data_IF_233180800173
#
_entry.id   IF_233180800173
#
_cell.length_a   1.000
_cell.length_b   1.000
_cell.length_c   1.000
_cell.angle_alpha   90.00
_cell.angle_beta   90.00
_cell.angle_gamma   90.00
#
_symmetry.space_group_name_H-M   'P 1'
#
loop_
_entity.id
_entity.type
_entity.pdbx_description
1 polymer ?
#
# COMPACT_ATOMS: atom_id res chain seq x y z
N UNK A 1 -8.08 -15.69 57.58
CA UNK A 1 -8.87 -14.41 56.67
C UNK A 1 -7.63 -15.08 55.72
N UNK A 2 -8.44 -15.34 54.85
CA UNK A 2 -8.01 -15.66 53.12
C UNK A 2 -7.93 -14.67 52.05
N UNK A 3 -6.78 -14.27 51.66
CA UNK A 3 -7.08 -13.38 50.47
C UNK A 3 -5.94 -13.45 49.48
N UNK A 4 -5.34 -14.42 49.08
CA UNK A 4 -4.08 -14.68 47.82
C UNK A 4 -4.65 -15.86 47.10
N UNK A 5 -5.66 -15.92 46.58
CA UNK A 5 -6.49 -17.02 46.09
C UNK A 5 -7.18 -16.55 44.36
N UNK A 6 -7.05 -15.06 44.04
CA UNK A 6 -7.94 -14.60 42.98
C UNK A 6 -7.55 -14.24 41.69
N UNK A 7 -5.71 -14.21 42.30
CA UNK A 7 -4.83 -13.46 40.71
C UNK A 7 -4.53 -14.49 40.02
N UNK A 8 -4.67 -15.98 40.25
CA UNK A 8 -3.97 -16.80 39.25
C UNK A 8 -5.27 -17.48 38.22
N UNK A 9 -6.34 -17.22 38.61
CA UNK A 9 -7.44 -17.42 38.19
C UNK A 9 -7.97 -16.70 36.98
N UNK A 10 -7.37 -15.59 36.73
CA UNK A 10 -8.34 -14.61 35.87
C UNK A 10 -7.39 -14.79 34.43
N UNK A 11 -5.90 -15.23 34.94
CA UNK A 11 -5.12 -15.19 33.74
C UNK A 11 -4.75 -16.74 32.79
N UNK A 12 -5.48 -17.24 33.35
CA UNK A 12 -6.08 -19.05 32.75
C UNK A 12 -6.87 -18.61 32.15
N UNK A 13 -8.32 -18.13 32.09
CA UNK A 13 -9.88 -17.75 31.41
C UNK A 13 -9.03 -17.00 30.35
N UNK A 14 -8.62 -15.67 30.20
CA UNK A 14 -8.25 -15.18 29.31
C UNK A 14 -7.34 -15.93 28.19
N UNK A 15 -7.12 -16.99 28.92
CA UNK A 15 -5.81 -17.43 27.38
C UNK A 15 -6.45 -18.80 26.88
N UNK A 16 -7.72 -19.03 27.62
CA UNK A 16 -9.01 -19.68 26.63
C UNK A 16 -9.32 -19.43 26.15
N UNK A 17 -10.04 -17.84 26.21
CA UNK A 17 -10.62 -17.20 25.46
C UNK A 17 -9.96 -16.92 24.07
N UNK A 18 -8.48 -16.69 24.09
CA UNK A 18 -7.92 -16.05 23.21
C UNK A 18 -7.82 -17.44 22.04
N UNK A 19 -7.74 -18.12 22.55
CA UNK A 19 -7.53 -20.12 21.67
C UNK A 19 -8.63 -20.13 21.56
N UNK A 20 -9.82 -19.93 21.92
CA UNK A 20 -11.35 -20.19 20.87
C UNK A 20 -11.82 -18.98 20.33
N UNK A 21 -11.03 -17.63 20.03
CA UNK A 21 -11.02 -16.57 18.95
C UNK A 21 -10.53 -16.48 17.95
N UNK A 22 -9.33 -16.85 18.56
CA UNK A 22 -7.91 -17.50 17.08
C UNK A 22 -8.63 -18.90 16.38
N UNK A 23 -9.23 -19.70 17.24
CA UNK A 23 -9.56 -21.38 16.49
C UNK A 23 -10.74 -20.95 15.55
N UNK A 24 -12.09 -19.67 16.09
CA UNK A 24 -13.11 -19.34 15.30
C UNK A 24 -12.39 -18.41 13.84
N UNK A 25 -11.68 -17.92 14.26
CA UNK A 25 -10.79 -16.72 13.00
C UNK A 25 -10.11 -17.56 12.61
N UNK A 26 -9.49 -18.09 12.57
CA UNK A 26 -8.92 -19.45 11.80
C UNK A 26 -10.06 -20.46 11.33
N UNK A 27 -10.65 -20.69 11.81
CA UNK A 27 -12.06 -21.31 10.68
C UNK A 27 -12.78 -20.34 10.01
N UNK A 28 -13.10 -19.19 10.46
CA UNK A 28 -14.00 -18.37 9.46
C UNK A 28 -12.78 -18.38 8.51
N UNK A 29 -11.38 -17.64 8.77
CA UNK A 29 -10.42 -17.74 7.25
C UNK A 29 -10.04 -19.09 6.77
N UNK A 30 -10.14 -20.26 6.68
CA UNK A 30 -10.25 -21.11 6.29
C UNK A 30 -11.34 -21.43 5.29
N UNK A 31 -12.56 -20.97 5.56
CA UNK A 31 -13.71 -21.00 5.43
C UNK A 31 -13.91 -20.05 3.72
N UNK A 32 -13.53 -18.76 4.51
CA UNK A 32 -13.43 -17.92 3.58
C UNK A 32 -11.99 -17.94 2.24
N UNK A 33 -11.23 -18.51 2.48
CA UNK A 33 -9.88 -18.56 1.47
C UNK A 33 -10.62 -20.07 1.15
N UNK A 34 -11.57 -21.15 1.02
CA UNK A 34 -11.72 -22.07 0.31
C UNK A 34 -13.10 -21.43 -0.81
N UNK A 35 -13.91 -20.85 -0.35
CA UNK A 35 -14.76 -19.37 -0.95
C UNK A 35 -14.02 -18.42 -1.97
N UNK A 36 -12.30 -18.25 -1.51
CA UNK A 36 -12.17 -17.02 -2.61
C UNK A 36 -11.10 -17.91 -3.39
N UNK A 37 -11.27 -18.98 -3.59
CA UNK A 37 -10.31 -19.91 -4.66
C UNK A 37 -11.72 -19.87 -5.62
N UNK A 38 -12.93 -19.76 -5.10
CA UNK A 38 -13.55 -20.01 -6.15
C UNK A 38 -14.56 -19.07 -6.87
N UNK A 39 -13.56 -18.06 -6.54
CA UNK A 39 -14.47 -16.38 -6.93
C UNK A 39 -13.39 -16.17 -7.80
N UNK A 40 -12.77 -16.71 -8.25
CA UNK A 40 -11.23 -15.49 -9.06
C UNK A 40 -11.25 -17.05 -10.02
N UNK A 41 -12.66 -17.08 -11.04
CA UNK A 41 -12.07 -17.50 -12.52
C UNK A 41 -14.10 -17.79 -12.86
N UNK A 42 -14.30 -16.69 -14.09
CA UNK A 42 -15.13 -16.54 -14.84
C UNK A 42 -16.58 -16.55 -14.28
N UNK A 43 -17.38 -15.31 -15.65
CA UNK A 43 -18.96 -14.95 -15.60
C UNK A 43 -19.57 -15.14 -14.32
N UNK A 44 -19.92 -14.72 -13.95
CA UNK A 44 -21.40 -14.61 -12.66
C UNK A 44 -22.86 -15.59 -13.31
N UNK A 45 -23.03 -16.58 -13.45
CA UNK A 45 -23.91 -17.40 -13.41
C UNK A 45 -25.31 -17.11 -13.42
N UNK A 46 -26.52 -17.09 -13.43
CA UNK A 46 -27.84 -16.87 -12.64
C UNK A 46 -27.47 -17.70 -11.77
N UNK A 47 -27.33 -19.15 -11.34
CA UNK A 47 -27.60 -19.46 -10.19
C UNK A 47 -26.71 -19.10 -9.42
N UNK A 48 -25.64 -18.10 -9.34
CA UNK A 48 -24.52 -17.55 -8.28
C UNK A 48 -25.11 -16.31 -7.57
N UNK A 49 -25.86 -15.50 -9.21
CA UNK A 49 -26.70 -14.39 -8.31
C UNK A 49 -28.07 -14.74 -7.63
N UNK A 50 -28.39 -15.72 -7.65
CA UNK A 50 -29.60 -16.33 -6.49
C UNK A 50 -29.01 -17.14 -5.60
N UNK A 51 -27.82 -17.31 -5.37
CA UNK A 51 -27.29 -17.93 -4.05
C UNK A 51 -26.94 -16.37 -3.54
N UNK A 52 -26.32 -15.49 -3.91
CA UNK A 52 -25.96 -14.37 -3.73
C UNK A 52 -27.46 -13.34 -2.94
N UNK A 53 -28.10 -13.62 -4.02
CA UNK A 53 -29.99 -12.99 -2.97
C UNK A 53 -30.24 -13.54 -2.07
N UNK A 54 -30.38 -14.38 -2.33
CA UNK A 54 -30.47 -15.88 -1.05
C UNK A 54 -30.07 -15.39 0.14
N UNK A 55 -28.44 -15.68 0.07
CA UNK A 55 -27.64 -14.98 1.20
C UNK A 55 -27.61 -13.16 1.73
N UNK A 56 -27.88 -12.52 1.11
CA UNK A 56 -28.25 -11.34 1.34
C UNK A 56 -29.62 -11.53 2.11
N UNK A 57 -30.48 -11.98 1.61
CA UNK A 57 -32.39 -11.76 1.95
C UNK A 57 -32.50 -12.58 3.35
N UNK A 58 -31.11 -13.68 3.77
CA UNK A 58 -30.86 -14.05 4.84
C UNK A 58 -30.17 -13.67 6.36
N UNK A 59 -29.27 -12.84 5.83
CA UNK A 59 -28.32 -12.46 6.29
C UNK A 59 -28.64 -11.08 6.76
N UNK A 60 -29.35 -10.06 5.98
CA UNK A 60 -29.62 -8.63 6.80
C UNK A 60 -30.97 -8.66 7.32
N UNK A 61 -31.31 -9.02 8.38
CA UNK A 61 -31.81 -8.71 9.30
C UNK A 61 -31.38 -8.87 10.88
N UNK A 62 -31.18 -7.82 11.69
CA UNK A 62 -30.71 -7.99 13.11
C UNK A 62 -31.85 -8.70 13.81
N UNK A 63 -31.14 -9.56 14.87
CA UNK A 63 -32.58 -9.91 15.87
C UNK A 63 -33.11 -8.95 16.54
N UNK A 64 -34.37 -9.29 16.20
CA UNK A 64 -35.63 -8.78 17.20
C UNK A 64 -35.50 -10.09 18.57
N UNK A 65 -35.54 -9.30 19.39
CA UNK A 65 -36.36 -9.49 20.58
C UNK A 65 -37.16 -9.68 20.81
N UNK A 66 -38.23 -10.44 19.89
CA UNK A 66 -39.95 -10.41 20.81
C UNK A 66 -40.73 -11.93 20.40
N UNK A 67 -41.33 -12.34 21.46
CA UNK A 67 -41.76 -13.61 21.30
C UNK A 67 -43.09 -13.56 20.60
N UNK A 68 -43.54 -14.50 20.38
CA UNK A 68 -43.85 -15.33 19.04
C UNK A 68 -45.67 -15.13 19.21
N UNK A 69 -46.26 -15.00 18.32
CA UNK A 69 -47.43 -15.01 17.97
C UNK A 69 -47.93 -15.95 16.45
N UNK A 70 -48.43 -17.36 16.78
CA UNK A 70 -49.03 -18.18 15.86
C UNK A 70 -50.30 -17.36 14.44
N UNK A 71 -49.83 -17.20 13.13
CA UNK A 71 -51.16 -17.20 12.30
C UNK A 71 -50.38 -17.43 11.06
N UNK A 72 -50.68 -18.45 10.82
CA UNK A 72 -49.94 -18.89 9.22
C UNK A 72 -51.75 -18.74 8.61
N UNK A 73 -51.42 -18.03 7.44
CA UNK A 73 -52.48 -18.00 6.65
C UNK A 73 -51.68 -18.47 4.98
N UNK A 74 -51.38 -19.65 4.64
CA UNK A 74 -50.68 -19.86 3.26
C UNK A 74 -51.78 -19.29 2.19
N UNK A 75 -50.71 -18.84 0.80
CA UNK A 75 -51.22 -19.10 0.07
C UNK A 75 -49.81 -19.47 -1.31
N UNK A 76 -50.32 -20.60 -1.59
CA UNK A 76 -49.16 -20.85 -2.20
C UNK A 76 -49.22 -20.58 -4.05
N UNK A 77 -47.81 -19.58 -4.42
CA UNK A 77 -48.23 -19.80 -6.05
C UNK A 77 -46.93 -20.60 -6.93
N UNK A 78 -47.04 -21.42 -6.99
CA UNK A 78 -46.40 -22.33 -7.88
C UNK A 78 -45.04 -21.52 -8.94
N UNK A 79 -44.03 -21.80 -8.58
CA UNK A 79 -43.30 -21.46 -9.79
C UNK A 79 -41.64 -22.06 -8.96
N UNK A 80 -41.73 -23.07 -8.73
CA UNK A 80 -40.00 -23.99 -8.42
C UNK A 80 -39.26 -24.11 -9.53
N UNK A 81 -38.26 -23.60 -9.18
CA UNK A 81 -37.03 -23.65 -10.57
C UNK A 81 -35.95 -25.00 -9.91
N UNK A 82 -36.33 -25.94 -9.48
CA UNK A 82 -35.32 -26.96 -9.01
C UNK A 82 -36.06 -28.37 -9.65
N UNK A 83 -36.99 -28.30 -11.06
CA UNK A 83 -37.04 -29.96 -11.70
C UNK A 83 -36.22 -29.49 -12.94
N UNK A 84 -34.99 -28.54 -12.84
CA UNK A 84 -33.99 -28.54 -14.27
C UNK A 84 -32.49 -29.24 -14.35
N UNK A 85 -31.95 -29.14 -13.01
CA UNK A 85 -30.71 -29.89 -12.86
C UNK A 85 -30.21 -31.25 -12.18
N UNK A 86 -31.85 -32.18 -12.82
CA UNK A 86 -31.40 -33.65 -12.80
C UNK A 86 -31.41 -34.15 -14.09
N UNK A 87 -32.34 -33.62 -15.08
CA UNK A 87 -31.85 -34.37 -16.58
C UNK A 87 -30.70 -34.30 -17.51
N UNK A 88 -29.82 -33.27 -16.81
CA UNK A 88 -28.04 -32.96 -17.23
C UNK A 88 -27.15 -33.88 -16.83
N UNK A 89 -27.51 -34.71 -15.66
CA UNK A 89 -26.32 -35.35 -15.02
C UNK A 89 -26.57 -36.82 -15.33
N UNK A 90 -27.98 -37.39 -16.08
CA UNK A 90 -28.01 -38.76 -16.55
C UNK A 90 -27.36 -38.94 -18.18
N UNK A 91 -26.78 -37.82 -18.65
CA UNK A 91 -26.18 -38.19 -19.99
C UNK A 91 -24.72 -38.16 -20.27
N UNK A 92 -24.28 -37.78 -19.40
CA UNK A 92 -22.72 -37.31 -19.08
C UNK A 92 -22.01 -38.57 -19.05
N UNK A 93 -22.59 -40.23 -18.29
CA UNK A 93 -22.31 -41.68 -18.18
C UNK A 93 -22.77 -42.74 -18.93
N UNK A 94 -23.23 -42.16 -19.91
CA UNK A 94 -23.46 -43.39 -21.37
C UNK A 94 -23.26 -42.89 -22.82
N UNK A 95 -21.32 -42.50 -23.00
CA UNK A 95 -21.11 -42.22 -24.34
C UNK A 95 -19.75 -42.53 -24.14
N UNK A 96 -19.41 -42.98 -22.89
CA UNK A 96 -17.81 -43.65 -23.17
C UNK A 96 -17.96 -45.32 -23.26
N UNK A 97 -18.74 -45.97 -24.27
CA UNK A 97 -18.33 -46.94 -24.32
C UNK A 97 -18.88 -46.95 -26.35
N UNK A 98 -18.23 -46.17 -27.05
CA UNK A 98 -18.56 -46.76 -28.01
C UNK A 98 -17.48 -46.41 -29.16
N UNK A 99 -15.94 -46.11 -28.85
CA UNK A 99 -14.78 -45.52 -29.53
C UNK A 99 -13.88 -46.76 -28.99
N UNK A 100 -13.92 -48.08 -29.62
CA UNK A 100 -12.73 -49.01 -30.00
C UNK A 100 -13.42 -49.39 -31.18
N UNK A 101 -12.33 -49.85 -31.95
CA UNK A 101 -12.09 -50.17 -33.51
C UNK A 101 -12.45 -49.43 -34.28
N UNK A 102 -11.56 -48.51 -34.76
CA UNK A 102 -11.47 -48.03 -36.10
C UNK A 102 -10.22 -48.86 -36.73
N UNK A 103 -10.14 -49.65 -37.61
CA UNK A 103 -9.19 -50.52 -38.07
C UNK A 103 -8.68 -49.35 -39.49
N UNK A 104 -7.57 -48.86 -39.01
CA UNK A 104 -6.83 -47.23 -40.20
C UNK A 104 -5.86 -48.16 -41.02
N UNK A 105 -5.72 -49.37 -40.65
CA UNK A 105 -4.53 -50.33 -41.43
C UNK A 105 -5.00 -50.66 -42.81
N UNK A 106 -6.65 -51.01 -42.90
CA UNK A 106 -7.44 -51.52 -44.41
C UNK A 106 -7.77 -50.62 -45.51
N UNK A 107 -7.56 -49.13 -45.42
CA UNK A 107 -7.94 -48.13 -46.00
C UNK A 107 -6.55 -47.62 -47.21
N UNK A 108 -5.42 -47.79 -46.70
CA UNK A 108 -3.91 -47.34 -47.53
C UNK A 108 -3.76 -48.94 -48.38
N UNK A 109 -4.85 -49.78 -48.34
CA UNK A 109 -3.97 -51.04 -49.84
C UNK A 109 -4.76 -50.99 -51.17
N UNK A 110 -5.86 -50.28 -51.41
CA UNK A 110 -6.54 -50.24 -52.35
C UNK A 110 -6.27 -48.48 -53.19
N UNK A 111 -5.34 -48.64 -53.49
CA UNK A 111 -4.51 -47.41 -54.76
C UNK A 111 -3.17 -47.23 -54.98
N UNK A 112 -2.92 -48.50 -55.50
CA UNK A 112 -1.64 -48.99 -56.36
C UNK A 112 -1.96 -49.25 -58.27
N UNK A 113 -1.41 -47.43 -58.37
CA UNK A 113 -1.73 -47.54 -59.89
C UNK A 113 -0.93 -45.81 -59.96
N UNK A 114 0.07 -46.68 -60.72
CA UNK A 114 1.22 -45.33 -61.18
C UNK A 114 0.56 -44.31 -61.67
N UNK A 115 1.21 -42.69 -60.63
CA UNK A 115 1.84 -42.15 -61.40
C UNK A 115 2.38 -41.11 -60.65
N UNK A 116 3.63 -40.50 -60.66
CA UNK A 116 4.56 -39.66 -60.11
C UNK A 116 3.30 -37.98 -60.45
N UNK A 117 2.14 -37.98 -59.90
CA UNK A 117 1.50 -36.51 -59.82
C UNK A 117 2.39 -35.44 -59.83
N UNK A 118 2.61 -34.50 -60.99
CA UNK A 118 2.64 -33.62 -60.98
C UNK A 118 1.63 -32.46 -60.12
N UNK A 119 2.38 -31.14 -59.46
CA UNK A 119 1.18 -30.30 -59.08
C UNK A 119 0.26 -29.90 -59.82
N UNK A 120 -1.39 -30.29 -60.00
CA UNK A 120 -2.34 -30.21 -60.49
C UNK A 120 -2.69 -28.17 -60.25
N UNK A 121 -1.90 -27.24 -60.90
CA UNK A 121 -2.33 -26.04 -61.50
C UNK A 121 -1.91 -25.31 -62.64
N UNK A 122 -3.23 -24.90 -63.35
CA UNK A 122 -2.63 -24.34 -64.78
C UNK A 122 -1.92 -22.81 -64.48
N UNK A 123 -0.80 -22.72 -63.97
CA UNK A 123 -0.07 -21.69 -63.73
C UNK A 123 0.73 -21.31 -64.90
N UNK A 124 0.62 -20.26 -65.55
CA UNK A 124 1.54 -20.17 -66.63
C UNK A 124 2.82 -20.15 -66.18
N UNK A 125 3.99 -21.04 -67.24
CA UNK A 125 5.27 -20.90 -66.81
C UNK A 125 5.96 -19.79 -65.94
N UNK A 126 5.55 -18.25 -66.98
CA UNK A 126 5.97 -16.96 -65.99
C UNK A 126 5.60 -16.51 -65.01
N UNK A 127 4.31 -17.40 -64.63
CA UNK A 127 4.14 -17.12 -62.68
C UNK A 127 4.39 -17.99 -62.23
N UNK A 128 5.08 -19.10 -62.44
CA UNK A 128 6.01 -19.94 -61.58
C UNK A 128 7.35 -19.15 -61.23
N UNK A 129 8.10 -18.65 -62.22
CA UNK A 129 9.17 -18.23 -62.31
C UNK A 129 8.72 -16.21 -61.53
N UNK A 130 8.20 -16.23 -61.83
CA UNK A 130 7.63 -14.98 -60.74
C UNK A 130 7.33 -15.73 -59.55
N UNK A 131 6.40 -16.46 -58.91
CA UNK A 131 6.46 -16.87 -57.60
C UNK A 131 7.80 -17.72 -56.63
N UNK A 132 8.61 -18.31 -57.68
CA UNK A 132 9.96 -18.81 -56.86
C UNK A 132 10.64 -17.52 -56.85
N UNK A 133 10.86 -16.43 -57.73
CA UNK A 133 11.38 -15.46 -57.02
C UNK A 133 11.00 -14.56 -55.80
N UNK A 134 9.98 -14.69 -56.05
CA UNK A 134 9.02 -13.79 -54.77
C UNK A 134 9.34 -14.57 -53.18
N UNK A 135 9.51 -16.12 -53.60
CA UNK A 135 9.76 -17.29 -52.56
C UNK A 135 10.89 -16.99 -51.93
N UNK A 136 11.82 -16.62 -53.08
CA UNK A 136 13.19 -16.70 -52.72
C UNK A 136 13.59 -15.25 -52.09
N UNK A 137 13.28 -14.77 -52.05
CA UNK A 137 12.97 -13.09 -51.31
C UNK A 137 12.16 -13.10 -49.69
N UNK A 138 11.60 -14.28 -49.67
CA UNK A 138 10.78 -14.04 -48.49
C UNK A 138 11.59 -13.65 -47.25
N UNK A 139 10.82 -12.48 -46.58
CA UNK A 139 11.41 -12.15 -45.06
C UNK A 139 11.22 -12.79 -44.04
N UNK A 140 12.20 -13.21 -43.46
CA UNK A 140 11.96 -13.95 -41.73
C UNK A 140 11.14 -13.69 -40.84
N UNK A 141 10.59 -14.64 -40.26
CA UNK A 141 9.73 -13.92 -39.10
C UNK A 141 10.14 -13.01 -38.08
N UNK A 142 11.62 -13.26 -37.54
CA UNK A 142 11.75 -12.59 -37.12
C UNK A 142 12.05 -10.78 -37.27
N UNK A 143 12.44 -10.67 -38.70
CA UNK A 143 12.32 -9.57 -39.40
C UNK A 143 11.13 -8.92 -39.50
N UNK A 144 10.01 -9.44 -39.75
CA UNK A 144 8.54 -8.63 -39.97
C UNK A 144 8.02 -9.06 -38.43
N UNK A 145 8.22 -9.04 -37.14
CA UNK A 145 8.35 -8.88 -35.73
C UNK A 145 8.87 -7.20 -35.37
N UNK A 146 10.22 -7.42 -36.21
CA UNK A 146 10.47 -6.28 -35.87
C UNK A 146 10.37 -5.30 -36.87
N UNK A 147 9.75 -5.59 -37.59
CA UNK A 147 8.81 -4.24 -38.69
C UNK A 147 7.58 -4.13 -38.39
N UNK A 148 7.09 -4.86 -36.83
CA UNK A 148 5.67 -4.64 -36.28
C UNK A 148 5.02 -5.44 -37.23
N UNK A 149 5.07 -6.08 -38.26
CA UNK A 149 3.77 -6.76 -39.13
C UNK A 149 3.22 -7.38 -38.97
N UNK A 150 4.00 -8.41 -38.36
CA UNK A 150 3.36 -9.64 -37.44
C UNK A 150 4.01 -9.60 -35.64
N UNK A 151 3.00 -9.82 -34.37
CA UNK A 151 3.11 -9.84 -33.11
C UNK A 151 3.56 -10.82 -32.62
N UNK A 152 5.28 -10.93 -32.00
CA UNK A 152 5.17 -12.09 -31.14
C UNK A 152 4.69 -12.64 -30.45
N UNK A 153 4.86 -13.94 -31.41
CA UNK A 153 4.71 -15.03 -29.76
C UNK A 153 4.01 -16.03 -30.49
N UNK A 154 3.21 -17.10 -30.63
CA UNK A 154 3.49 -18.41 -31.01
C UNK A 154 1.28 -18.77 -31.04
N UNK A 155 1.13 -17.46 -30.75
CA UNK A 155 -0.74 -17.36 -30.70
C UNK A 155 -1.24 -17.56 -31.89
N UNK A 156 -3.00 -18.10 -32.40
CA UNK A 156 -3.60 -17.97 -34.01
C UNK A 156 -4.12 -16.61 -33.53
N UNK A 157 -3.59 -15.83 -34.77
CA UNK A 157 -3.86 -14.65 -35.33
C UNK A 157 -5.51 -13.74 -34.49
N UNK A 158 -6.29 -15.13 -34.70
CA UNK A 158 -7.72 -14.67 -34.26
C UNK A 158 -7.73 -14.46 -32.69
N UNK A 159 -6.90 -15.23 -31.63
CA UNK A 159 -6.72 -14.91 -30.54
C UNK A 159 -5.78 -13.65 -29.82
N UNK A 160 -4.98 -13.53 -31.30
CA UNK A 160 -3.90 -11.96 -30.85
C UNK A 160 -4.51 -10.61 -30.64
N UNK A 161 -5.73 -10.38 -31.14
CA UNK A 161 -6.62 -9.03 -30.67
C UNK A 161 -7.30 -9.19 -29.34
N UNK A 162 -7.27 -10.14 -28.94
CA UNK A 162 -8.17 -10.53 -27.46
C UNK A 162 -6.82 -10.51 -26.52
N UNK A 163 -5.46 -11.02 -26.84
CA UNK A 163 -4.43 -10.90 -25.77
C UNK A 163 -4.37 -9.19 -25.57
N UNK A 164 -4.25 -8.58 -26.65
CA UNK A 164 -3.78 -7.42 -26.45
C UNK A 164 -5.29 -6.49 -26.28
N UNK A 165 -5.94 -6.76 -25.77
CA UNK A 165 -7.45 -6.21 -25.30
C UNK A 165 -6.94 -6.57 -23.76
N UNK A 166 -6.75 -7.66 -23.17
CA UNK A 166 -6.70 -8.14 -22.35
C UNK A 166 -5.04 -7.35 -21.32
N UNK A 167 -4.29 -7.28 -22.40
CA UNK A 167 -3.02 -6.47 -21.78
C UNK A 167 -3.13 -4.89 -21.64
N UNK A 168 -3.98 -4.40 -22.58
CA UNK A 168 -4.65 -3.14 -22.46
C UNK A 168 -5.53 -2.80 -20.98
N UNK A 169 -6.52 -3.71 -20.94
CA UNK A 169 -7.11 -3.31 -20.05
C UNK A 169 -6.20 -3.98 -18.38
N UNK A 170 -5.23 -4.88 -18.30
CA UNK A 170 -4.91 -4.91 -17.28
C UNK A 170 -4.19 -3.72 -16.70
N UNK A 171 -3.13 -3.04 -18.34
CA UNK A 171 -2.58 -2.23 -17.42
C UNK A 171 -3.54 -1.19 -17.42
N UNK A 172 -4.88 -0.46 -17.81
CA UNK A 172 -5.33 0.73 -17.47
C UNK A 172 -6.01 0.28 -15.67
N UNK A 173 -6.10 -0.92 -15.65
CA UNK A 173 -6.61 -0.98 -13.78
C UNK A 173 -5.61 -1.05 -13.35
N UNK A 174 -4.45 -1.47 -13.55
CA UNK A 174 -3.34 -0.83 -12.87
C UNK A 174 -2.76 0.53 -12.70
N UNK A 175 -3.15 1.26 -13.41
CA UNK A 175 -2.73 3.00 -13.82
C UNK A 175 -4.26 3.17 -12.97
N UNK A 176 -5.10 3.08 -12.83
CA UNK A 176 -5.70 3.50 -12.22
C UNK A 176 -5.73 3.53 -10.68
N UNK A 177 -5.47 2.20 -10.36
CA UNK A 177 -5.19 1.55 -8.93
C UNK A 177 -3.81 2.99 -8.15
N UNK A 178 -3.38 3.15 -9.27
CA UNK A 178 -1.85 4.14 -8.99
C UNK A 178 -2.45 5.75 -9.23
N UNK A 179 -2.97 5.51 -9.82
CA UNK A 179 -3.56 7.58 -9.73
C UNK A 179 -4.29 7.49 -8.70
N UNK A 180 -5.44 6.23 -7.80
CA UNK A 180 -6.29 6.52 -6.58
C UNK A 180 -5.25 6.96 -5.93
N UNK A 181 -4.10 6.55 -5.57
CA UNK A 181 -3.16 6.70 -4.65
C UNK A 181 -2.53 7.83 -4.52
N UNK A 182 -2.44 8.50 -5.60
CA UNK A 182 -1.69 9.86 -6.02
C UNK A 182 -1.80 10.82 -4.90
N UNK A 183 -0.78 10.71 -3.96
CA UNK A 183 -0.47 12.21 -3.15
C UNK A 183 -1.31 13.59 -3.48
N UNK A 184 -1.55 14.34 -3.01
CA UNK A 184 -1.82 15.72 -3.08
C UNK A 184 -0.90 16.40 -3.65
N UNK A 185 -0.88 17.43 -4.55
CA UNK A 185 0.42 18.62 -4.88
C UNK A 185 0.92 19.12 -3.69
N UNK A 186 0.31 19.65 -2.69
CA UNK A 186 0.34 20.67 -2.01
C UNK A 186 1.59 19.55 -0.70
N UNK A 187 0.80 18.63 -0.39
CA UNK A 187 1.91 17.04 0.41
C UNK A 187 3.16 17.17 -0.36
N UNK A 188 3.33 16.81 -1.78
CA UNK A 188 4.46 16.93 -2.86
C UNK A 188 5.24 18.03 -2.13
N UNK A 189 5.12 19.18 -2.22
CA UNK A 189 5.64 20.69 -1.82
C UNK A 189 5.92 20.62 -0.41
N UNK A 190 5.27 19.70 0.66
CA UNK A 190 5.73 20.15 1.92
C UNK A 190 6.43 19.07 1.82
N UNK A 191 6.65 17.64 1.57
CA UNK A 191 7.87 16.73 1.37
C UNK A 191 9.09 17.12 0.69
N UNK A 192 8.97 18.37 0.36
CA UNK A 192 10.15 19.09 -0.69
C UNK A 192 10.37 18.34 -2.00
N UNK A 193 9.59 17.22 -2.89
CA UNK A 193 9.60 16.50 -3.80
C UNK A 193 9.34 17.90 -4.78
N UNK A 194 8.12 18.92 -4.93
CA UNK A 194 7.42 19.12 -5.75
C UNK A 194 8.15 21.12 -5.06
N UNK A 195 8.81 21.62 -6.48
CA UNK A 195 9.33 23.50 -5.33
C UNK A 195 7.64 23.66 -6.01
N UNK A 196 7.75 25.19 -5.03
CA UNK A 196 6.54 25.72 -5.55
C UNK A 196 6.28 26.47 -6.45
N UNK A 197 4.92 25.85 -6.78
CA UNK A 197 4.31 26.53 -8.47
C UNK A 197 4.11 28.31 -9.01
N UNK A 198 4.78 28.94 -7.26
CA UNK A 198 4.21 30.10 -7.59
C UNK A 198 5.33 31.14 -8.91
N UNK A 199 6.31 29.97 -9.05
CA UNK A 199 7.19 30.37 -10.28
C UNK A 199 6.99 29.66 -11.63
N UNK A 200 7.56 30.18 -12.57
CA UNK A 200 7.16 29.06 -14.54
C UNK A 200 8.41 28.15 -13.94
N UNK A 201 8.18 27.12 -14.57
CA UNK A 201 9.37 25.68 -14.21
C UNK A 201 10.39 26.05 -15.06
N UNK A 202 10.84 27.06 -16.09
CA UNK A 202 11.57 27.11 -16.83
C UNK A 202 12.69 28.65 -15.65
N UNK A 203 12.23 29.01 -14.77
CA UNK A 203 12.67 30.31 -13.77
C UNK A 203 13.05 29.62 -12.50
N UNK A 204 12.84 28.26 -12.35
CA UNK A 204 12.70 27.85 -10.57
C UNK A 204 14.09 27.81 -10.61
N UNK A 205 14.74 27.50 -11.69
CA UNK A 205 16.58 27.26 -11.03
C UNK A 205 17.08 28.37 -11.01
N UNK A 206 17.07 29.63 -11.61
CA UNK A 206 17.21 30.28 -11.43
C UNK A 206 17.13 31.95 -10.13
N UNK A 207 15.62 31.03 -9.51
CA UNK A 207 15.30 31.40 -8.31
C UNK A 207 16.11 31.08 -7.79
N UNK A 208 16.39 29.70 -7.11
CA UNK A 208 16.85 28.84 -6.58
C UNK A 208 19.08 29.67 -6.31
N UNK A 209 18.84 29.17 -7.53
CA UNK A 209 21.02 29.78 -7.60
C UNK A 209 20.49 31.41 -6.92
N UNK A 210 19.82 31.92 -7.41
CA UNK A 210 19.57 33.72 -6.67
C UNK A 210 19.52 33.92 -5.26
N UNK A 211 18.56 32.85 -4.87
CA UNK A 211 18.27 32.50 -3.24
C UNK A 211 19.28 32.31 -2.52
N UNK A 212 20.38 31.32 -3.21
CA UNK A 212 21.04 30.71 -2.78
C UNK A 212 22.36 31.71 -2.58
N UNK A 213 22.66 32.79 -3.14
CA UNK A 213 23.67 33.46 -3.88
C UNK A 213 23.54 34.71 -2.83
N UNK A 214 22.23 35.07 -2.32
CA UNK A 214 21.79 35.83 -1.07
C UNK A 214 21.89 35.36 0.16
N UNK A 215 21.61 34.16 0.31
CA UNK A 215 22.26 33.42 1.69
C UNK A 215 23.05 33.25 1.89
N UNK A 216 24.16 32.84 0.84
CA UNK A 216 25.87 33.03 1.12
C UNK A 216 26.42 34.05 1.07
N UNK A 217 25.76 35.39 0.65
CA UNK A 217 26.20 36.72 1.14
C UNK A 217 25.86 37.35 2.68
N UNK A 218 24.78 36.61 2.73
CA UNK A 218 24.09 37.34 4.08
C UNK A 218 24.89 36.50 5.09
N UNK A 219 25.06 35.00 4.84
CA UNK A 219 26.54 34.16 5.76
C UNK A 219 27.51 35.04 6.14
N UNK A 220 28.06 35.37 4.88
CA UNK A 220 29.62 36.15 4.92
C UNK A 220 29.69 37.19 5.85
N UNK A 221 28.73 37.94 5.42
CA UNK A 221 28.37 39.21 6.10
C UNK A 221 28.53 39.06 7.72
N UNK A 222 27.86 37.72 8.04
CA UNK A 222 27.53 37.38 9.68
C UNK A 222 28.20 37.08 10.09
N UNK A 223 29.34 36.30 9.10
CA UNK A 223 30.85 35.32 9.28
C UNK A 223 31.74 36.38 9.82
N UNK A 224 31.84 37.37 9.25
CA UNK A 224 32.96 38.14 9.08
C UNK A 224 32.93 39.19 10.40
N UNK A 225 31.43 39.88 10.83
CA UNK A 225 31.11 40.53 11.90
C UNK A 225 30.86 39.44 13.17
N UNK A 226 31.66 38.35 13.84
CA UNK A 226 31.05 37.31 14.14
C UNK A 226 32.10 37.73 15.71
N UNK A 227 30.96 37.71 16.47
CA UNK A 227 31.52 37.98 17.84
C UNK A 227 32.89 37.40 18.44
N UNK A 228 33.82 37.75 19.19
CA UNK A 228 34.67 36.75 19.79
C UNK A 228 34.02 36.26 20.90
N UNK A 229 34.01 34.98 21.48
CA UNK A 229 33.46 34.10 22.62
C UNK A 229 33.72 35.23 24.34
N UNK A 230 34.71 35.99 24.31
CA UNK A 230 34.57 36.58 25.07
C UNK A 230 34.16 37.68 25.45
N UNK A 231 33.31 38.74 24.24
CA UNK A 231 32.58 39.31 24.09
C UNK A 231 31.49 39.09 24.72
N UNK A 232 30.57 37.67 24.12
CA UNK A 232 29.48 36.93 24.71
C UNK A 232 29.09 36.83 26.51
N UNK A 233 30.77 36.39 26.43
CA UNK A 233 31.01 36.57 28.28
C UNK A 233 30.39 37.49 28.77
N UNK A 234 31.24 38.50 27.98
CA UNK A 234 30.68 40.23 28.97
C UNK A 234 29.72 40.43 28.92
N UNK A 235 28.97 40.19 27.64
CA UNK A 235 27.33 40.38 27.17
C UNK A 235 26.60 39.48 28.10
N UNK A 236 27.25 38.60 28.59
CA UNK A 236 26.53 37.58 29.94
C UNK A 236 25.20 36.35 29.15
N UNK A 237 25.57 36.44 27.73
CA UNK A 237 25.46 35.68 26.67
C UNK A 237 26.01 34.18 27.38
N UNK A 238 27.06 34.06 26.87
CA UNK A 238 27.51 32.79 27.14
C UNK A 238 28.24 33.17 28.85
N UNK A 239 28.25 31.42 29.89
CA UNK A 239 28.92 31.83 30.73
C UNK A 239 30.22 31.39 31.02
N UNK A 240 31.14 31.85 31.70
CA UNK A 240 32.76 31.55 31.50
C UNK A 240 32.79 30.04 31.52
N UNK A 241 33.20 29.74 30.34
CA UNK A 241 33.58 28.14 30.35
C UNK A 241 34.26 27.62 31.13
N UNK A 242 34.49 27.48 32.42
CA UNK A 242 35.09 26.80 32.85
C UNK A 242 35.14 24.88 32.93
N UNK A 243 34.17 24.46 32.14
CA UNK A 243 33.67 22.96 32.28
C UNK A 243 32.89 22.97 30.59
N UNK A 244 32.56 21.88 30.43
CA UNK A 244 32.55 21.06 29.28
C UNK A 244 30.42 21.47 29.43
N UNK A 245 30.17 22.47 28.34
CA UNK A 245 28.85 22.43 27.96
C UNK A 245 27.60 21.88 28.63
N UNK A 246 27.76 20.34 28.70
CA UNK A 246 26.87 19.93 29.32
C UNK A 246 26.48 19.98 30.87
N UNK A 247 27.95 19.89 31.15
CA UNK A 247 27.81 20.26 32.67
C UNK A 247 27.42 21.93 33.20
N UNK A 248 27.57 22.56 32.82
CA UNK A 248 27.17 24.16 32.85
C UNK A 248 26.14 24.15 33.62
N UNK A 249 25.15 23.67 33.25
CA UNK A 249 23.89 24.13 33.85
C UNK A 249 23.36 23.44 35.29
N UNK A 250 23.99 22.38 35.71
CA UNK A 250 24.82 21.39 36.94
C UNK A 250 25.22 22.57 37.98
N UNK A 251 26.32 22.65 37.26
CA UNK A 251 27.45 23.73 37.65
C UNK A 251 26.02 25.31 38.48
N UNK A 252 25.84 26.00 37.57
CA UNK A 252 25.51 27.02 37.69
C UNK A 252 24.22 26.78 38.86
N UNK A 253 23.50 25.64 38.60
CA UNK A 253 22.46 25.16 39.89
C UNK A 253 23.47 25.28 41.29
N UNK A 254 23.99 24.76 41.45
CA UNK A 254 25.17 23.82 42.71
C UNK A 254 25.73 25.41 43.07
N UNK A 255 26.29 26.34 41.96
CA UNK A 255 26.72 28.15 42.29
C UNK A 255 25.62 28.99 43.25
N UNK A 256 24.43 28.82 42.55
CA UNK A 256 23.04 29.41 42.79
C UNK A 256 23.14 29.12 43.67
N UNK A 257 22.72 27.85 44.43
CA UNK A 257 22.36 26.77 45.84
C UNK A 257 23.68 27.36 46.89
N UNK A 258 24.68 27.53 46.64
CA UNK A 258 25.85 27.51 47.48
C UNK A 258 25.86 28.91 47.71
N UNK A 259 25.56 29.85 46.65
CA UNK A 259 25.47 31.17 46.57
C UNK A 259 23.96 31.80 47.93
N UNK A 260 22.89 31.16 47.65
CA UNK A 260 21.98 31.29 48.12
C UNK A 260 21.65 30.94 49.89
N UNK A 261 22.52 29.71 50.02
CA UNK A 261 22.73 29.50 51.43
C UNK A 261 24.13 30.22 52.10
N UNK A 262 25.12 30.77 51.65
CA UNK A 262 25.84 31.72 52.17
C UNK A 262 25.19 33.08 51.92
N UNK A 263 24.23 33.59 51.57
CA UNK A 263 23.48 34.54 51.32
C UNK A 263 22.24 34.40 52.73
N UNK A 264 21.81 33.26 53.04
CA UNK A 264 20.82 32.87 53.79
C UNK A 264 21.16 33.07 55.55
N UNK A 265 22.62 32.56 54.95
CA UNK A 265 23.60 32.81 56.77
C UNK A 265 24.25 34.06 57.05
N UNK A 266 24.54 34.96 56.08
CA UNK A 266 24.76 36.49 56.32
C UNK A 266 23.10 37.30 56.75
N UNK A 267 22.21 36.69 55.80
CA UNK A 267 20.80 37.45 56.42
C UNK A 267 20.17 37.08 57.82
N UNK A 268 20.50 35.94 58.49
CA UNK A 268 20.39 35.39 59.79
C UNK A 268 21.14 36.26 61.10
N UNK A 269 22.62 36.90 60.81
CA UNK A 269 23.37 37.31 61.18
C UNK A 269 23.36 39.00 61.18
N UNK A 270 22.49 39.28 60.44
CA UNK A 270 21.97 41.19 60.62
C UNK A 270 21.89 41.82 61.72
N UNK A 271 22.52 42.56 61.78
CA UNK A 271 22.81 43.78 63.02
C UNK A 271 21.59 44.16 62.99
N UNK A 272 20.86 44.29 63.76
CA UNK A 272 19.85 45.18 64.64
C UNK A 272 19.98 46.58 64.55
N UNK A 273 18.83 47.19 64.24
CA UNK A 273 19.03 48.89 64.34
C UNK A 273 19.51 49.47 65.19
N UNK A 274 19.76 49.25 66.33
CA UNK A 274 20.05 49.65 67.51
C UNK A 274 21.73 49.40 67.67
N UNK A 275 22.25 48.11 67.10
CA UNK A 275 24.09 48.41 66.73
C UNK A 275 24.27 48.99 65.88
N UNK A 276 23.43 49.33 64.49
CA UNK A 276 24.22 50.23 63.72
C UNK A 276 24.32 51.47 63.97
N UNK A 277 23.08 51.96 64.89
CA UNK A 277 23.21 53.33 65.50
C UNK A 277 24.34 53.57 66.36
N UNK A 278 24.85 52.57 67.72
CA UNK A 278 26.11 52.43 68.05
C UNK A 278 27.59 52.48 67.35
N UNK A 279 27.18 51.62 66.04
CA UNK A 279 28.50 51.84 65.39
C UNK A 279 28.68 53.17 64.43
N UNK A 280 27.28 54.40 64.64
CA UNK A 280 27.50 55.22 64.34
C UNK A 280 27.32 55.49 62.49
N UNK A 281 26.38 54.55 61.92
CA UNK A 281 26.30 54.01 60.42
C UNK A 281 24.54 54.80 60.55
N UNK A 282 24.28 54.27 61.25
CA UNK A 282 22.54 54.90 61.35
C UNK A 282 22.57 56.30 62.33
N UNK A 283 22.17 57.45 61.96
CA UNK A 283 21.96 58.52 62.88
C UNK A 283 20.41 58.55 63.54
N UNK A 284 20.37 58.70 64.89
CA UNK A 284 18.77 59.19 65.28
C UNK A 284 18.02 60.42 64.94
N UNK A 285 16.96 60.35 64.11
CA UNK A 285 16.12 61.86 64.02
C UNK A 285 15.70 62.62 64.95
N UNK A 286 16.07 62.32 66.23
CA UNK A 286 16.00 62.65 67.65
C UNK A 286 17.07 63.74 67.84
N UNK A 287 18.75 63.39 67.08
CA UNK A 287 19.20 64.36 67.51
C UNK A 287 20.21 65.62 66.45
N UNK A 288 19.17 65.92 66.11
CA UNK A 288 19.02 67.17 64.87
C UNK A 288 18.34 68.47 65.51
#
# INVERSE_FOLDING_TARGET
MPFVDKAQALDHQDHQEQRVILFLTSSIRINYSLQSSCLRGGRNTPLQRRIQTWVSAHYSSGFPTGKANANANANANADDPFALTCQLASSILLFTASVGNLDIAAANAAGASSQPDQPRSPLSDQDRARLEHSLGHRPDRQELEEKSILKPGNLAPALQARRDELQKSQLADKLEGRLERRPEKEELVIRGILKDQSVAPSLQAKRDELQKHQLTHKLEARLERRPEKDELVNRGILKHQSVAPALQAKKEELERARLGNQLQKGLQQRPDVDELKQKGILTDPEDK
#
